data_IF_292925588009
#
_entry.id   IF_292925588009
#
_cell.length_a   1.000
_cell.length_b   1.000
_cell.length_c   1.000
_cell.angle_alpha   90.00
_cell.angle_beta   90.00
_cell.angle_gamma   90.00
#
_symmetry.space_group_name_H-M   'P 1'
#
loop_
_entity.id
_entity.type
_entity.pdbx_description
1 polymer ?
#
# COMPACT_ATOMS: atom_id res chain seq x y z
N UNK A 1 7.13 -23.34 4.88
CA UNK A 1 7.33 -23.65 3.36
C UNK A 1 6.15 -24.10 2.55
N UNK A 2 4.55 -24.25 3.39
CA UNK A 2 3.50 -24.09 3.02
C UNK A 2 2.67 -23.10 2.44
N UNK A 3 3.60 -21.95 2.87
CA UNK A 3 2.56 -20.40 2.33
C UNK A 3 3.41 -19.87 1.44
N UNK A 4 4.76 -20.15 0.96
CA UNK A 4 5.51 -20.04 -0.50
C UNK A 4 4.34 -20.62 -1.37
N UNK A 5 4.19 -21.79 -1.44
CA UNK A 5 3.53 -22.27 -2.19
C UNK A 5 1.83 -21.72 -2.81
N UNK A 6 1.63 -21.73 -1.80
CA UNK A 6 -0.14 -21.30 -2.13
C UNK A 6 -0.05 -19.60 -2.43
N UNK A 7 0.79 -18.69 -2.39
CA UNK A 7 1.08 -17.56 -3.11
C UNK A 7 1.13 -17.70 -4.03
N UNK A 8 1.97 -19.01 -5.02
CA UNK A 8 3.02 -18.80 -6.18
C UNK A 8 1.74 -18.88 -7.02
N UNK A 9 1.59 -17.84 -8.07
CA UNK A 9 0.28 -17.77 -9.68
C UNK A 9 0.97 -19.09 -10.14
N UNK A 10 0.09 -19.30 -11.18
CA UNK A 10 0.60 -20.66 -12.20
C UNK A 10 1.84 -20.79 -12.90
N UNK A 11 2.66 -19.15 -12.82
CA UNK A 11 4.01 -19.00 -13.50
C UNK A 11 4.91 -19.75 -12.16
N UNK A 12 4.64 -19.93 -10.97
CA UNK A 12 5.60 -20.23 -10.00
C UNK A 12 6.55 -19.22 -9.63
N UNK A 13 7.57 -19.52 -8.23
CA UNK A 13 8.54 -18.81 -8.03
C UNK A 13 9.41 -17.49 -9.13
N UNK A 14 9.72 -18.07 -10.18
CA UNK A 14 10.62 -17.34 -10.77
C UNK A 14 9.69 -15.80 -11.68
N UNK A 15 8.58 -16.27 -11.88
CA UNK A 15 7.93 -15.08 -12.01
C UNK A 15 6.96 -14.27 -11.00
N UNK A 16 7.64 -14.25 -9.66
CA UNK A 16 7.64 -13.70 -8.28
C UNK A 16 8.59 -13.02 -7.84
N UNK A 17 8.19 -11.61 -7.55
CA UNK A 17 9.40 -10.77 -7.08
C UNK A 17 9.07 -9.83 -5.33
N UNK A 18 9.93 -10.41 -4.38
CA UNK A 18 9.82 -9.85 -3.29
C UNK A 18 10.86 -8.60 -2.83
N UNK A 19 11.44 -8.42 -3.58
CA UNK A 19 12.48 -7.27 -3.36
C UNK A 19 12.50 -6.03 -4.47
N UNK A 20 11.49 -6.24 -5.57
CA UNK A 20 11.47 -4.84 -6.58
C UNK A 20 11.05 -3.85 -5.99
N UNK A 21 10.38 -3.77 -5.31
CA UNK A 21 9.90 -2.46 -4.43
C UNK A 21 11.24 -1.35 -3.98
N UNK A 22 12.01 -2.13 -2.60
CA UNK A 22 13.41 -2.15 -2.21
C UNK A 22 14.12 -1.96 -3.64
N UNK A 23 14.27 -2.42 -4.41
CA UNK A 23 15.56 -1.88 -6.02
C UNK A 23 15.04 -0.97 -6.39
N UNK A 24 13.42 -0.67 -6.87
CA UNK A 24 12.95 1.14 -7.81
C UNK A 24 12.86 1.79 -6.92
N UNK A 25 12.73 2.02 -5.21
CA UNK A 25 12.68 2.73 -4.30
C UNK A 25 13.79 3.43 -4.26
N UNK A 26 15.50 3.02 -5.00
CA UNK A 26 16.50 3.30 -4.53
C UNK A 26 17.05 4.39 -6.03
N UNK A 27 16.03 4.25 -6.84
CA UNK A 27 16.22 4.89 -8.45
C UNK A 27 15.67 6.30 -8.05
N UNK A 28 16.89 7.20 -8.45
CA UNK A 28 16.69 8.60 -8.15
C UNK A 28 15.35 9.35 -9.39
N UNK A 29 14.39 9.61 -9.23
CA UNK A 29 12.98 9.93 -9.68
C UNK A 29 12.11 9.01 -9.91
N UNK A 30 12.46 7.34 -9.88
CA UNK A 30 11.21 6.74 -9.95
C UNK A 30 10.35 6.99 -9.34
N UNK A 31 8.68 7.08 -10.07
CA UNK A 31 7.60 6.78 -9.20
C UNK A 31 7.13 4.78 -9.55
N UNK A 32 6.93 4.99 -8.17
CA UNK A 32 6.35 3.66 -7.82
C UNK A 32 4.71 3.74 -7.09
N UNK A 33 3.71 2.77 -8.12
CA UNK A 33 2.66 2.90 -8.15
C UNK A 33 1.98 1.06 -8.03
N UNK A 34 1.27 0.84 -6.73
CA UNK A 34 1.19 -0.52 -6.41
C UNK A 34 -0.80 -0.43 -6.33
N UNK A 35 -1.45 -0.60 -7.12
CA UNK A 35 -2.71 -0.39 -7.23
C UNK A 35 -3.61 -1.49 -6.35
N UNK A 36 -4.14 -1.27 -5.13
CA UNK A 36 -5.45 -1.99 -4.66
C UNK A 36 -6.33 -2.61 -5.75
N UNK A 37 -7.01 -2.53 -6.68
CA UNK A 37 -8.03 -2.70 -7.49
C UNK A 37 -7.65 -2.53 -8.91
N UNK A 38 -8.52 -3.07 -9.93
CA UNK A 38 -8.67 -2.50 -11.29
C UNK A 38 -8.95 -1.08 -11.43
N UNK A 39 -10.16 -0.62 -11.05
CA UNK A 39 -9.95 0.82 -10.74
C UNK A 39 -8.88 1.64 -10.32
N UNK A 40 -8.43 1.83 -9.44
CA UNK A 40 -7.06 2.16 -9.28
C UNK A 40 -5.77 1.99 -10.40
N UNK A 41 -5.97 0.64 -10.62
CA UNK A 41 -4.83 0.19 -11.56
C UNK A 41 -5.09 1.07 -13.51
N UNK A 42 -6.41 1.48 -13.34
CA UNK A 42 -6.81 1.97 -14.81
C UNK A 42 -6.13 3.10 -14.35
N UNK A 43 -6.14 4.09 -13.60
CA UNK A 43 -5.89 5.55 -13.15
C UNK A 43 -4.43 5.17 -13.15
N UNK A 44 -3.87 4.40 -12.12
CA UNK A 44 -2.24 4.44 -12.59
C UNK A 44 -1.53 4.31 -14.10
N UNK A 45 -2.09 3.82 -14.54
CA UNK A 45 -1.85 3.64 -16.37
C UNK A 45 -2.31 4.92 -16.78
N UNK A 46 -3.06 5.52 -16.51
CA UNK A 46 -3.65 6.99 -17.07
C UNK A 46 -2.38 7.43 -16.63
N UNK A 47 -2.18 7.89 -15.25
CA UNK A 47 -1.29 8.50 -14.55
C UNK A 47 0.22 8.19 -14.74
N UNK A 48 0.72 7.25 -15.17
CA UNK A 48 1.97 6.69 -16.07
C UNK A 48 1.78 7.30 -17.14
N UNK A 49 1.02 7.47 -18.09
CA UNK A 49 1.41 7.81 -19.16
C UNK A 49 1.58 8.93 -19.27
N UNK A 50 0.27 10.11 -18.30
CA UNK A 50 0.69 11.88 -18.24
C UNK A 50 2.01 11.67 -17.47
N UNK A 51 2.78 10.89 -16.91
CA UNK A 51 3.99 11.82 -16.11
C UNK A 51 5.09 11.92 -16.78
N UNK A 52 5.89 12.82 -16.70
CA UNK A 52 7.15 13.17 -17.32
C UNK A 52 8.09 12.60 -16.39
N UNK A 53 8.48 10.89 -16.58
CA UNK A 53 9.79 10.43 -16.17
C UNK A 53 9.55 9.10 -16.04
N UNK A 54 10.43 8.38 -15.43
CA UNK A 54 10.37 6.91 -14.68
C UNK A 54 9.15 6.69 -13.94
N UNK A 55 8.21 5.43 -14.57
CA UNK A 55 6.83 5.02 -13.50
C UNK A 55 7.25 3.29 -13.58
N UNK A 56 7.21 3.19 -11.97
CA UNK A 56 6.91 1.17 -11.67
C UNK A 56 6.12 1.21 -11.33
N UNK A 57 5.05 -0.21 -12.68
CA UNK A 57 4.16 0.19 -12.20
C UNK A 57 3.68 -1.76 -11.60
N UNK A 58 3.40 -1.85 -10.67
CA UNK A 58 3.32 -3.39 -10.18
C UNK A 58 2.04 -3.56 -9.78
N UNK A 59 1.72 -5.02 -10.93
CA UNK A 59 0.68 -5.48 -10.66
C UNK A 59 0.46 -7.07 -10.00
N UNK A 60 -0.55 -6.63 -8.86
CA UNK A 60 -0.82 -8.36 -8.25
C UNK A 60 -1.23 -9.22 -9.18
N UNK A 61 -0.99 -10.56 -9.00
CA UNK A 61 -1.44 -11.71 -9.53
C UNK A 61 -2.63 -12.21 -9.31
N UNK A 62 -2.81 -11.96 -8.55
CA UNK A 62 -4.31 -12.63 -7.70
C UNK A 62 -5.51 -11.81 -7.81
N UNK A 63 -6.92 -12.54 -8.39
CA UNK A 63 -8.01 -11.44 -8.38
C UNK A 63 -7.97 -11.35 -7.29
N UNK A 64 -8.36 -9.61 -7.30
CA UNK A 64 -9.17 -9.02 -5.80
C UNK A 64 -10.33 -8.06 -6.22
N UNK A 65 -11.34 -8.35 -4.95
CA UNK A 65 -12.26 -7.34 -5.14
C UNK A 65 -12.21 -5.79 -5.59
N UNK A 66 -13.16 -5.25 -5.80
CA UNK A 66 -13.39 -4.15 -6.21
C UNK A 66 -13.35 -3.15 -5.15
N UNK A 67 -12.45 -2.08 -4.80
CA UNK A 67 -12.92 -0.93 -3.45
C UNK A 67 -13.25 -0.08 -3.66
N UNK A 68 -12.25 0.58 -4.91
CA UNK A 68 -11.97 1.92 -5.41
C UNK A 68 -13.50 2.49 -6.28
N UNK A 69 -14.37 1.39 -6.28
CA UNK A 69 -15.96 1.59 -7.50
C UNK A 69 -16.74 2.60 -6.54
N UNK A 70 -16.17 3.91 -6.13
CA UNK A 70 -17.18 5.13 -5.56
C UNK A 70 -16.89 5.91 -6.83
N UNK A 71 -17.81 6.53 -6.33
CA UNK A 71 -18.53 7.81 -6.86
C UNK A 71 -17.56 9.22 -6.55
N UNK A 72 -16.94 9.29 -5.40
CA UNK A 72 -16.00 10.26 -5.12
C UNK A 72 -14.54 9.94 -5.06
N UNK A 73 -14.12 8.61 -5.66
CA UNK A 73 -12.72 8.27 -6.07
C UNK A 73 -12.01 9.00 -7.00
N UNK A 74 -10.68 9.55 -6.30
CA UNK A 74 -10.22 10.20 -7.42
C UNK A 74 -9.07 9.54 -6.85
N UNK A 75 -8.10 9.22 -8.10
CA UNK A 75 -6.79 9.10 -8.21
C UNK A 75 -5.88 10.13 -8.25
N UNK A 76 -5.09 10.48 -7.01
CA UNK A 76 -3.84 11.78 -7.29
C UNK A 76 -2.71 10.76 -6.85
N UNK A 77 -1.67 11.08 -7.93
CA UNK A 77 -0.19 10.58 -7.85
C UNK A 77 0.50 11.45 -6.81
N UNK A 78 1.11 10.57 -5.71
CA UNK A 78 1.59 10.95 -4.58
C UNK A 78 0.79 10.71 -3.35
N UNK A 79 -0.79 10.35 -3.56
CA UNK A 79 -1.80 11.05 -2.38
C UNK A 79 -1.88 9.66 -1.96
N UNK A 80 -2.68 8.98 -0.65
CA UNK A 80 -2.83 8.46 0.26
C UNK A 80 -4.44 8.10 0.33
N UNK A 81 -5.37 7.56 0.82
CA UNK A 81 -6.21 7.63 0.93
C UNK A 81 -7.38 7.06 1.94
N UNK A 82 -7.75 7.39 3.08
CA UNK A 82 -8.18 6.77 4.38
C UNK A 82 -9.53 5.79 3.73
N UNK A 83 -9.62 4.45 3.66
CA UNK A 83 -10.50 3.84 3.52
C UNK A 83 -11.32 3.11 4.00
N UNK A 84 -11.08 3.35 5.65
CA UNK A 84 -11.68 2.94 6.61
C UNK A 84 -11.04 4.26 7.98
N UNK A 85 -12.03 4.94 8.76
CA UNK A 85 -11.67 5.93 9.75
C UNK A 85 -11.17 4.79 10.71
N UNK A 86 -10.43 5.20 12.44
CA UNK A 86 -10.51 4.19 13.31
C UNK A 86 -9.32 5.57 14.22
N UNK A 87 -9.13 4.86 15.80
CA UNK A 87 -8.57 5.58 16.64
C UNK A 87 -7.83 4.66 17.18
N UNK A 88 -7.79 3.74 17.35
CA UNK A 88 -7.08 2.81 17.74
C UNK A 88 -5.75 2.15 17.65
N UNK A 89 -5.39 1.45 16.16
CA UNK A 89 -4.52 1.57 15.53
C UNK A 89 -4.71 1.93 13.60
N UNK A 90 -3.25 2.58 13.44
CA UNK A 90 -3.63 2.35 11.52
C UNK A 90 -3.16 1.43 11.00
N UNK A 91 -3.62 0.95 10.10
CA UNK A 91 -3.23 -0.26 8.87
C UNK A 91 -2.98 0.28 7.86
N UNK A 92 -1.60 0.59 7.40
CA UNK A 92 -1.29 1.43 6.39
C UNK A 92 -1.09 0.11 5.48
N UNK A 93 -1.88 0.21 4.19
CA UNK A 93 -1.87 -1.36 3.53
C UNK A 93 -1.38 -0.91 1.62
N UNK A 94 -1.01 -1.27 0.69
CA UNK A 94 -0.67 -1.26 -0.18
C UNK A 94 -0.94 -2.67 -1.42
N UNK A 95 -1.12 -2.45 -2.93
CA UNK A 95 -1.42 -3.64 -3.67
C UNK A 95 -2.93 -4.21 -3.35
N UNK A 96 -2.46 -5.47 -3.20
CA UNK A 96 -3.55 -6.79 -2.86
C UNK A 96 -3.39 -6.97 -1.44
N UNK A 97 -3.11 -6.33 -0.81
CA UNK A 97 -3.07 -6.37 0.45
C UNK A 97 -4.03 -5.41 1.27
N UNK A 98 -4.29 -4.26 0.69
CA UNK A 98 -5.55 -3.42 0.89
C UNK A 98 -6.89 -4.35 1.36
N UNK A 99 -6.94 -5.27 0.34
CA UNK A 99 -8.53 -5.82 0.78
C UNK A 99 -8.28 -6.55 2.35
N UNK A 100 -7.17 -7.45 2.33
CA UNK A 100 -6.80 -8.49 3.59
C UNK A 100 -6.54 -7.23 4.68
N UNK A 101 -6.46 -5.81 4.60
CA UNK A 101 -5.95 -4.97 5.88
C UNK A 101 -7.61 -4.11 5.79
N UNK A 102 -8.61 -4.28 5.36
CA UNK A 102 -9.55 -3.91 5.55
C UNK A 102 -10.65 -5.30 6.10
N UNK A 103 -10.57 -6.58 5.82
CA UNK A 103 -10.80 -7.82 6.24
C UNK A 103 -10.35 -7.83 7.79
N UNK A 104 -9.12 -7.21 8.14
CA UNK A 104 -8.73 -7.28 9.45
C UNK A 104 -8.94 -5.95 10.54
N UNK A 105 -9.77 -4.87 9.90
CA UNK A 105 -10.15 -4.03 10.44
C UNK A 105 -11.58 -4.38 10.96
N UNK A 106 -12.71 -5.32 10.10
CA UNK A 106 -13.48 -5.64 10.41
C UNK A 106 -13.44 -6.78 11.63
N UNK A 107 -12.39 -7.50 11.55
CA UNK A 107 -12.35 -8.30 12.91
C UNK A 107 -12.02 -8.04 13.93
N UNK A 108 -11.01 -7.12 14.04
CA UNK A 108 -10.80 -6.18 14.96
C UNK A 108 -12.06 -5.24 15.68
N UNK A 109 -13.06 -4.74 14.85
CA UNK A 109 -13.50 -4.54 15.58
C UNK A 109 -14.74 -5.20 16.26
N UNK A 110 -14.82 -6.81 16.02
CA UNK A 110 -15.29 -7.40 16.60
C UNK A 110 -14.70 -7.86 17.86
N UNK A 111 -13.42 -7.38 18.62
CA UNK A 111 -12.77 -7.41 19.61
C UNK A 111 -12.90 -6.09 19.80
N UNK A 112 -13.38 -5.00 19.85
CA UNK A 112 -14.00 -3.78 20.14
C UNK A 112 -12.02 -2.84 19.58
N UNK A 113 -11.75 -2.78 19.10
CA UNK A 113 -10.77 -2.38 18.16
C UNK A 113 -11.17 -1.55 17.30
N UNK A 114 -10.78 -0.21 17.17
CA UNK A 114 -11.47 0.49 15.99
C UNK A 114 -9.94 1.06 14.65
N UNK A 115 -9.79 0.04 13.97
CA UNK A 115 -8.62 0.43 13.02
C UNK A 115 -8.64 1.27 12.18
N UNK A 116 -7.93 1.92 11.91
CA UNK A 116 -8.09 2.89 10.28
C UNK A 116 -7.39 2.17 9.91
N UNK A 117 -7.71 2.45 8.44
CA UNK A 117 -7.14 1.42 7.17
C UNK A 117 -7.03 2.31 5.85
N UNK A 118 -5.50 2.71 5.64
CA UNK A 118 -4.87 3.62 4.89
C UNK A 118 -4.37 2.89 3.10
N UNK A 119 -4.88 3.17 2.68
CA UNK A 119 -4.19 2.52 1.10
C UNK A 119 -2.88 3.49 0.82
N UNK A 120 -2.19 2.65 0.33
CA UNK A 120 -1.39 3.78 -0.57
C UNK A 120 -0.78 3.34 -1.32
N UNK A 121 -1.32 3.72 -2.38
CA UNK A 121 -1.07 3.25 -4.08
C UNK A 121 0.66 3.56 -4.45
N UNK A 122 0.68 4.83 -3.80
CA UNK A 122 1.92 5.67 -4.69
C UNK A 122 3.00 5.55 -3.47
N UNK A 123 3.75 4.20 -3.76
CA UNK A 123 4.53 3.61 -2.95
C UNK A 123 5.91 4.94 -2.70
N UNK A 124 6.48 5.62 -3.92
CA UNK A 124 7.06 6.71 -4.25
C UNK A 124 6.57 7.30 -5.23
N UNK A 125 6.78 9.19 -4.70
CA UNK A 125 6.86 9.75 -3.38
C UNK A 125 5.65 9.37 -2.35
N UNK A 126 6.04 8.96 -1.14
CA UNK A 126 5.39 8.51 -0.40
C UNK A 126 4.54 9.73 0.03
N UNK A 127 3.19 9.97 0.40
CA UNK A 127 2.29 10.41 0.91
C UNK A 127 2.74 10.97 2.61
N UNK A 128 3.62 11.68 3.14
CA UNK A 128 3.98 12.01 4.27
C UNK A 128 3.44 12.18 5.26
N UNK A 129 2.16 13.20 4.91
CA UNK A 129 1.16 13.52 5.62
C UNK A 129 0.33 12.66 5.47
N UNK A 130 -0.33 12.11 4.86
CA UNK A 130 -1.25 11.20 5.76
C UNK A 130 -0.80 9.80 6.91
N UNK A 131 0.79 9.62 6.45
CA UNK A 131 1.31 8.78 7.21
C UNK A 131 1.37 9.22 8.70
N UNK A 132 1.97 10.66 8.66
CA UNK A 132 2.26 11.23 10.06
C UNK A 132 0.71 11.38 10.62
N UNK A 133 -0.61 12.36 9.69
CA UNK A 133 -1.33 12.60 10.75
C UNK A 133 -2.19 11.00 11.09
N UNK A 134 -2.21 9.85 10.96
CA UNK A 134 -2.90 9.04 10.95
C UNK A 134 -1.58 8.42 12.17
N UNK A 135 -0.66 8.26 12.39
CA UNK A 135 0.10 8.43 12.85
C UNK A 135 -0.14 8.70 14.56
N UNK A 136 0.01 10.09 14.42
CA UNK A 136 -0.71 11.10 15.57
C UNK A 136 -2.16 10.84 15.85
N UNK A 137 -2.84 10.67 15.29
CA UNK A 137 -4.36 10.10 15.88
C UNK A 137 -4.96 8.73 16.78
N UNK A 138 -3.46 7.74 16.19
CA UNK A 138 -3.63 6.40 16.87
C UNK A 138 -2.81 6.06 17.63
N UNK A 139 -1.37 6.37 17.56
CA UNK A 139 -0.16 6.09 18.01
C UNK A 139 0.59 4.89 17.75
N UNK A 140 -0.25 3.99 16.98
CA UNK A 140 0.21 3.11 16.35
C UNK A 140 -0.32 2.09 15.44
N UNK A 141 0.93 1.85 14.57
CA UNK A 141 1.19 1.62 12.79
C UNK A 141 1.89 0.29 12.49
N UNK A 142 0.25 -0.02 11.91
CA UNK A 142 0.87 -1.36 10.81
C UNK A 142 1.05 -1.51 9.76
N UNK A 143 2.08 -1.79 9.17
CA UNK A 143 2.32 -1.84 7.99
C UNK A 143 1.75 -3.41 7.23
N UNK A 144 1.42 -3.33 5.82
CA UNK A 144 1.25 -4.74 5.25
C UNK A 144 0.99 -4.45 3.50
N UNK A 145 2.26 -5.18 3.25
CA UNK A 145 2.37 -5.61 1.42
C UNK A 145 2.99 -6.96 1.25
N UNK A 146 2.47 -7.08 -0.01
CA UNK A 146 3.39 -8.29 -0.73
C UNK A 146 4.90 -8.11 -1.09
N UNK A 147 5.60 -8.37 -0.05
CA UNK A 147 7.17 -7.93 -0.67
C UNK A 147 7.54 -8.34 1.01
N UNK A 148 9.08 -8.35 0.57
CA UNK A 148 10.06 -8.55 1.97
C UNK A 148 9.84 -7.29 2.91
N UNK A 149 10.09 -7.39 3.99
CA UNK A 149 10.15 -6.25 4.91
C UNK A 149 11.52 -5.48 5.42
N UNK A 150 12.37 -5.31 4.34
CA UNK A 150 13.78 -4.53 3.48
C UNK A 150 13.12 -3.88 2.56
N UNK A 151 13.17 -2.90 3.04
CA UNK A 151 13.14 -1.81 1.61
C UNK A 151 12.06 -1.27 1.16
N UNK A 152 10.73 -2.04 1.27
CA UNK A 152 9.18 -1.91 1.09
C UNK A 152 8.60 -0.87 1.18
N UNK A 153 7.36 -1.05 1.60
CA UNK A 153 6.44 0.06 2.21
C UNK A 153 6.45 0.54 3.34
N UNK A 154 6.60 -0.65 4.54
CA UNK A 154 6.69 -0.80 5.72
C UNK A 154 8.19 0.61 6.30
N UNK A 155 9.62 -0.08 5.12
CA UNK A 155 10.71 0.90 5.24
C UNK A 155 10.32 2.21 4.84
N UNK A 156 9.54 2.69 3.72
CA UNK A 156 9.16 3.67 3.78
C UNK A 156 8.35 4.48 4.91
N UNK A 157 7.42 3.86 5.72
CA UNK A 157 7.01 4.68 6.24
C UNK A 157 7.71 5.01 7.78
N UNK A 158 8.47 3.74 8.14
CA UNK A 158 9.24 4.40 9.43
C UNK A 158 10.39 4.86 8.46
N UNK A 159 11.18 5.01 7.59
CA UNK A 159 12.10 6.15 7.56
C UNK A 159 11.30 7.64 7.66
N UNK A 160 9.35 7.61 7.09
CA UNK A 160 9.30 9.31 7.03
C UNK A 160 8.68 9.11 9.35
N UNK A 161 8.55 7.92 9.70
CA UNK A 161 8.17 8.51 11.29
C UNK A 161 9.19 8.94 11.86
N UNK A 162 10.73 7.88 11.29
CA UNK A 162 11.54 8.44 12.55
C UNK A 162 11.79 9.40 12.08
N UNK A 163 12.24 10.28 10.76
CA UNK A 163 12.40 11.65 10.27
C UNK A 163 11.52 12.93 11.08
N UNK A 164 10.46 12.17 11.03
CA UNK A 164 8.98 13.48 11.57
C UNK A 164 8.27 13.61 12.86
N UNK A 165 8.44 12.16 13.11
CA UNK A 165 7.55 12.02 14.23
C UNK A 165 7.76 10.54 14.86
N UNK A 166 8.80 10.43 15.77
CA UNK A 166 9.70 9.57 16.59
C UNK A 166 8.95 8.40 17.17
N UNK A 167 7.87 7.42 17.40
CA UNK A 167 7.10 6.97 18.16
C UNK A 167 7.64 5.65 18.51
#
# INVERSE_FOLDING_TARGET
LGDVYKRQGEDGATHQCNEDIALMRTIPGMVILNPADDVEAKACVKAAYEYNGPVYLRFGRLAVPVINDRPDYKFELGKGVVLREGKDVTIVATGICVDSALGAAKMLEEEGISAEVVNICTIKPLDEEIILNSAKKTGKVVTVEEHSVIGGLGSAVCDCLCAHYPV
#
